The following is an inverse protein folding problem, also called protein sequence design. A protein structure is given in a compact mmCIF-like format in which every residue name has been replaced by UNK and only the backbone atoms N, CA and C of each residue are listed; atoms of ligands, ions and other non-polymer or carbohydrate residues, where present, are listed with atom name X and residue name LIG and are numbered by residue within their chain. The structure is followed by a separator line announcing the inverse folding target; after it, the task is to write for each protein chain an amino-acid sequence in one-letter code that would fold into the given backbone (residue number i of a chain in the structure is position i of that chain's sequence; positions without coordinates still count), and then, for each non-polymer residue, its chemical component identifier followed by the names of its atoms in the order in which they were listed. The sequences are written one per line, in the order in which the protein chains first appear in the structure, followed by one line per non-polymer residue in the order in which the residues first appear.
data_IF_509186972992
#
_entry.id   IF_509186972992
#
_cell.length_a   1.000
_cell.length_b   1.000
_cell.length_c   1.000
_cell.angle_alpha   90.00
_cell.angle_beta   90.00
_cell.angle_gamma   90.00
#
_symmetry.space_group_name_H-M   'P 1'
#
loop_
_entity.id
_entity.type
_entity.pdbx_description
1 polymer ?
#
# COMPACT_ATOMS: atom_id res chain seq x y z
N UNK A 1 -1.71 22.08 18.01
CA UNK A 1 -2.65 22.33 16.98
C UNK A 1 -2.51 20.53 17.17
N UNK A 2 -3.26 19.65 17.49
CA UNK A 2 -3.84 18.49 17.46
C UNK A 2 -4.21 18.16 15.88
N UNK A 3 -3.42 17.38 15.37
CA UNK A 3 -3.36 16.42 13.98
C UNK A 3 -4.95 15.94 13.65
N UNK A 4 -5.63 16.57 13.31
CA UNK A 4 -6.75 16.04 12.92
C UNK A 4 -6.67 14.26 12.21
N UNK A 5 -7.12 13.80 12.91
CA UNK A 5 -7.13 11.99 12.52
C UNK A 5 -8.47 11.94 11.85
N UNK A 6 -8.38 12.34 10.13
CA UNK A 6 -9.11 12.31 9.49
C UNK A 6 -8.45 10.47 9.20
N UNK A 7 -10.00 9.79 9.05
CA UNK A 7 -9.28 8.14 8.24
C UNK A 7 -9.49 9.01 7.07
N UNK A 8 -7.85 9.20 6.97
CA UNK A 8 -7.56 9.50 5.58
C UNK A 8 -8.41 8.17 4.53
N UNK A 9 -8.96 8.80 3.27
CA UNK A 9 -10.05 7.59 2.54
C UNK A 9 -8.54 7.27 1.62
N UNK A 10 -8.42 6.28 1.23
CA UNK A 10 -7.96 5.69 0.56
C UNK A 10 -7.79 5.98 -0.83
N UNK A 11 -6.64 6.30 -1.62
CA UNK A 11 -6.47 7.26 -2.90
C UNK A 11 -5.83 6.67 -3.42
N UNK A 12 -5.16 5.88 -3.11
CA UNK A 12 -4.30 4.91 -4.07
C UNK A 12 -4.07 3.11 -3.86
N UNK A 13 -4.57 2.17 -4.74
CA UNK A 13 -4.63 0.88 -4.44
C UNK A 13 -3.23 0.27 -5.90
N UNK A 14 -2.61 -0.04 -4.91
CA UNK A 14 -1.58 -1.38 -5.81
C UNK A 14 -1.67 -2.22 -5.95
N UNK A 15 -1.92 -3.37 -7.03
CA UNK A 15 -2.34 -4.16 -6.98
C UNK A 15 -1.63 -5.45 -7.86
N UNK A 16 -1.33 -6.69 -7.56
CA UNK A 16 -0.96 -7.73 -8.40
C UNK A 16 0.64 -7.22 -8.00
N UNK A 17 1.06 -6.64 -6.67
CA UNK A 17 2.31 -6.15 -6.51
C UNK A 17 2.95 -8.01 -6.27
N UNK A 18 4.51 -7.73 -6.03
CA UNK A 18 5.43 -8.41 -4.78
C UNK A 18 5.64 -7.72 -3.47
N UNK A 19 4.92 -7.40 -2.81
CA UNK A 19 5.32 -6.66 -1.99
C UNK A 19 5.88 -7.60 -0.36
N UNK A 20 6.92 -6.66 -0.01
CA UNK A 20 7.91 -7.48 1.27
C UNK A 20 7.42 -6.58 2.83
N UNK A 21 6.74 -7.30 3.44
CA UNK A 21 6.04 -6.57 4.50
C UNK A 21 6.97 -6.55 5.74
N UNK A 22 7.70 -7.18 5.65
CA UNK A 22 8.82 -6.89 7.31
C UNK A 22 7.93 -7.85 8.11
N UNK A 23 6.83 -8.63 8.01
CA UNK A 23 6.23 -9.36 9.02
C UNK A 23 6.33 -10.82 9.12
N UNK A 24 7.53 -11.67 9.99
CA UNK A 24 8.25 -12.64 9.73
C UNK A 24 6.78 -14.11 9.25
N UNK A 25 5.91 -13.96 9.57
CA UNK A 25 4.05 -14.68 9.70
C UNK A 25 3.57 -14.52 8.12
N UNK A 26 4.48 -12.96 7.58
CA UNK A 26 3.70 -12.77 6.37
C UNK A 26 4.66 -11.93 5.33
N UNK A 27 5.55 -12.43 4.64
CA UNK A 27 6.95 -11.57 4.22
C UNK A 27 6.70 -11.13 2.84
N UNK A 28 5.30 -11.69 2.31
CA UNK A 28 4.89 -11.22 1.35
C UNK A 28 3.48 -10.90 1.54
N UNK A 29 2.99 -9.82 0.49
CA UNK A 29 1.65 -9.54 0.10
C UNK A 29 1.96 -8.86 -1.37
N UNK A 30 0.64 -9.59 -1.53
CA UNK A 30 0.09 -8.83 -3.45
C UNK A 30 -0.42 -7.86 -3.70
N UNK A 31 -0.70 -7.08 -2.53
CA UNK A 31 -1.16 -5.61 -2.80
C UNK A 31 -1.24 -4.71 -1.57
N UNK A 32 -0.98 -3.25 -1.92
CA UNK A 32 -1.64 -2.16 -0.91
C UNK A 32 -2.06 -1.31 -0.90
N UNK A 33 -3.10 -0.71 -0.05
CA UNK A 33 -3.83 0.15 0.00
C UNK A 33 -3.29 1.40 0.53
N UNK A 34 -3.31 2.70 0.17
CA UNK A 34 -2.57 4.21 0.26
C UNK A 34 -3.61 4.80 0.94
N UNK A 35 -3.44 5.76 2.11
CA UNK A 35 -4.19 6.28 2.39
C UNK A 35 -3.32 7.79 1.97
N UNK A 36 -3.43 8.84 1.02
CA UNK A 36 -2.48 10.07 0.75
C UNK A 36 -0.93 9.58 0.58
N UNK A 37 0.14 9.57 1.95
CA UNK A 37 1.35 9.63 1.37
C UNK A 37 1.93 8.06 2.84
N UNK A 38 0.52 7.60 3.45
CA UNK A 38 0.78 6.47 4.56
C UNK A 38 0.29 5.19 3.37
N UNK A 39 0.69 4.14 4.13
CA UNK A 39 0.36 2.58 3.97
C UNK A 39 -0.93 2.53 4.61
N UNK A 40 -1.82 2.17 4.18
CA UNK A 40 -2.83 2.04 5.30
C UNK A 40 -3.24 0.70 5.46
N UNK A 41 -2.83 -0.12 4.57
CA UNK A 41 -2.86 -1.97 4.54
C UNK A 41 -2.59 -2.45 3.46
N UNK A 42 -1.54 -3.83 3.37
CA UNK A 42 -1.10 -4.76 2.97
C UNK A 42 -1.96 -5.92 3.36
N UNK A 43 -2.47 -6.58 1.62
CA UNK A 43 -2.75 -7.74 1.96
C UNK A 43 -2.72 -8.42 0.25
N UNK A 44 -3.85 -9.25 0.14
CA UNK A 44 -3.98 -9.80 -1.23
C UNK A 44 -4.77 -8.93 -2.30
N UNK A 45 -4.19 -9.14 -3.63
CA UNK A 45 -4.87 -8.22 -4.27
C UNK A 45 -6.27 -8.45 -4.44
N UNK A 46 -7.17 -9.31 -3.87
CA UNK A 46 -8.91 -9.68 -4.15
C UNK A 46 -9.14 -8.86 -2.84
N UNK A 47 -8.68 -8.80 -2.07
CA UNK A 47 -9.15 -8.55 -0.46
C UNK A 47 -9.09 -6.57 -0.67
N UNK A 48 -7.49 -6.32 -0.92
CA UNK A 48 -7.50 -5.11 -1.06
C UNK A 48 -8.45 -3.97 -2.20
N UNK A 49 -8.35 -4.52 -3.35
CA UNK A 49 -9.79 -4.27 -4.27
C UNK A 49 -11.15 -3.93 -3.43
N UNK A 50 -11.37 -4.89 -2.63
CA UNK A 50 -12.86 -4.31 -1.59
C UNK A 50 -12.55 -3.30 -1.40
N UNK A 51 -11.33 -2.79 -0.60
CA UNK A 51 -11.79 -1.37 0.38
C UNK A 51 -11.42 -0.61 -1.35
N UNK A 52 -11.49 -0.41 -2.14
CA UNK A 52 -11.63 0.68 -3.07
C UNK A 52 -12.53 1.27 -3.01
N UNK A 53 -12.73 2.92 -2.87
CA UNK A 53 -13.81 3.83 -3.23
C UNK A 53 -13.84 3.93 -4.59
N UNK A 54 -15.09 4.44 -5.50
CA UNK A 54 -15.68 4.82 -6.40
C UNK A 54 -14.46 5.30 -7.38
N UNK A 55 -14.10 6.21 -6.77
CA UNK A 55 -13.07 6.97 -7.64
C UNK A 55 -11.43 6.87 -6.99
N UNK A 56 -10.90 5.58 -6.47
CA UNK A 56 -9.53 5.47 -6.02
C UNK A 56 -8.89 4.84 -7.66
N UNK A 57 -7.63 5.42 -7.59
CA UNK A 57 -6.66 5.28 -8.59
C UNK A 57 -5.98 3.72 -7.94
N UNK A 58 -6.07 3.08 -8.97
CA UNK A 58 -5.79 1.49 -9.29
C UNK A 58 -4.97 1.43 -10.01
N UNK A 59 -3.75 0.96 -9.26
CA UNK A 59 -2.12 0.21 -10.23
C UNK A 59 -2.04 -1.07 -10.40
N UNK A 60 -2.01 -1.76 -11.33
CA UNK A 60 -1.43 -2.80 -11.39
C UNK A 60 -0.08 -3.49 -11.72
N UNK A 61 0.37 -3.55 -10.99
CA UNK A 61 1.92 -3.81 -11.29
C UNK A 61 2.62 -4.79 -11.34
N UNK A 62 1.74 -5.78 -12.40
CA UNK A 62 1.74 -6.87 -12.93
C UNK A 62 2.86 -7.84 -12.33
N UNK A 63 2.90 -8.06 -11.33
CA UNK A 63 3.83 -9.01 -10.70
C UNK A 63 5.55 -8.72 -10.11
N UNK A 64 5.09 -7.47 -10.27
CA UNK A 64 6.51 -6.69 -10.34
C UNK A 64 6.79 -6.56 -8.68
N UNK A 65 8.02 -5.96 -8.25
CA UNK A 65 8.45 -6.69 -6.66
C UNK A 65 8.31 -4.95 -6.12
N UNK A 66 7.28 -4.71 -5.11
CA UNK A 66 7.62 -2.95 -4.68
C UNK A 66 8.01 -3.00 -3.47
N UNK A 67 9.71 -2.35 -3.51
CA UNK A 67 10.23 -2.78 -2.20
C UNK A 67 10.56 -1.14 -1.88
N UNK A 68 10.59 -1.10 -0.53
CA UNK A 68 10.43 0.24 0.04
C UNK A 68 12.20 1.35 -0.64
N UNK A 69 12.40 2.10 -1.05
CA UNK A 69 13.25 3.34 -1.08
C UNK A 69 14.51 2.82 -0.45
N UNK A 70 15.83 2.25 -0.94
CA UNK A 70 16.93 2.35 -0.02
C UNK A 70 17.32 3.51 -0.41
N UNK A 71 16.84 4.45 0.01
CA UNK A 71 17.54 6.13 0.39
C UNK A 71 18.71 5.73 1.19
N UNK A 72 19.71 5.93 1.02
CA UNK A 72 21.12 5.72 2.10
C UNK A 72 20.77 7.51 2.94
N UNK A 73 20.82 6.71 4.14
CA UNK A 73 20.57 7.13 5.78
C UNK A 73 21.67 8.62 5.42
N UNK A 74 22.66 9.19 4.86
CA UNK A 74 23.16 9.86 4.57
C UNK A 74 23.70 10.77 3.53
N UNK A 75 22.56 12.04 3.70
CA UNK A 75 23.25 13.41 2.21
C UNK A 75 22.85 14.35 3.28
#
# INVERSE_FOLDING_TARGET
MPASIHRAAITLLVVNARIRTGDPRRPWADAAALAGTRVARMAGSAEIRKLAPADVRVVDAHGAELTPEDLPRYA
#
